data_IF_403786439477
#
_entry.id   IF_403786439477
#
_cell.length_a   1.000
_cell.length_b   1.000
_cell.length_c   1.000
_cell.angle_alpha   90.00
_cell.angle_beta   90.00
_cell.angle_gamma   90.00
#
_symmetry.space_group_name_H-M   'P 1'
#
loop_
_entity.id
_entity.type
_entity.pdbx_description
1 polymer ?
#
# COMPACT_ATOMS: atom_id res chain seq x y z
N UNK A 1 -15.74 -6.08 5.76
CA UNK A 1 -15.72 -7.47 4.34
C UNK A 1 -14.67 -6.93 4.03
N UNK A 2 -13.85 -7.80 3.35
CA UNK A 2 -12.53 -7.49 2.06
C UNK A 2 -13.44 -7.72 0.96
N UNK A 3 -12.58 -6.76 0.27
CA UNK A 3 -12.58 -6.32 -1.28
C UNK A 3 -11.35 -6.74 -1.83
N UNK A 4 -11.99 -7.15 -3.48
CA UNK A 4 -10.16 -7.02 -4.21
C UNK A 4 -9.49 -6.20 -4.30
N UNK A 5 -8.19 -6.28 -4.44
CA UNK A 5 -7.30 -5.43 -4.37
C UNK A 5 -7.07 -4.60 -3.12
N UNK A 6 -7.53 -4.68 -1.78
CA UNK A 6 -7.38 -3.86 -0.90
C UNK A 6 -5.64 -5.01 -0.12
N UNK A 7 -5.25 -3.54 0.73
CA UNK A 7 -3.89 -4.12 0.86
C UNK A 7 -4.17 -4.07 2.59
N UNK A 8 -3.40 -5.62 3.38
CA UNK A 8 -4.12 -5.74 4.51
C UNK A 8 -2.56 -6.09 5.34
N UNK A 9 -2.30 -5.19 7.10
CA UNK A 9 -1.24 -5.47 7.13
C UNK A 9 -1.40 -6.10 8.60
N UNK A 10 -0.37 -7.01 9.06
CA UNK A 10 -0.40 -7.46 10.74
C UNK A 10 0.65 -6.14 10.99
N UNK A 11 -0.05 -5.53 12.32
CA UNK A 11 0.84 -4.92 13.02
C UNK A 11 1.55 -5.26 14.20
N UNK A 12 1.81 -6.96 14.30
CA UNK A 12 2.10 -7.53 15.07
C UNK A 12 3.57 -7.65 14.70
N UNK A 13 3.20 -8.87 13.76
CA UNK A 13 3.92 -9.60 12.47
C UNK A 13 4.94 -9.12 11.26
N UNK A 14 3.76 -7.76 11.02
CA UNK A 14 4.60 -7.05 9.49
C UNK A 14 3.48 -7.68 8.56
N UNK A 15 3.18 -8.98 8.47
CA UNK A 15 2.63 -9.61 6.70
C UNK A 15 1.91 -8.57 6.34
N UNK A 16 2.09 -8.53 5.19
CA UNK A 16 0.92 -7.37 4.01
C UNK A 16 0.49 -9.00 3.51
N UNK A 17 -0.64 -8.86 2.60
CA UNK A 17 -1.45 -9.30 2.07
C UNK A 17 -2.45 -8.58 1.30
N UNK A 18 -2.42 -8.95 -0.11
CA UNK A 18 -3.18 -8.12 -1.33
C UNK A 18 -4.48 -9.34 -1.20
N UNK A 19 -6.14 -9.24 -1.50
CA UNK A 19 -7.22 -9.86 -1.55
C UNK A 19 -7.19 -9.74 -2.72
N UNK A 20 -7.24 -11.21 -3.24
CA UNK A 20 -7.83 -11.81 -5.21
C UNK A 20 -9.18 -11.65 -5.11
N UNK A 21 -9.91 -12.32 -4.06
CA UNK A 21 -11.15 -12.64 -3.90
C UNK A 21 -11.53 -12.30 -2.56
N UNK A 22 -12.37 -11.08 -2.40
CA UNK A 22 -13.58 -10.75 -1.72
C UNK A 22 -14.36 -11.68 -0.91
N UNK A 23 -14.53 -11.05 0.18
CA UNK A 23 -15.24 -12.45 1.47
C UNK A 23 -16.07 -11.21 2.92
N UNK A 24 -16.95 -11.89 3.20
CA UNK A 24 -17.63 -11.56 4.19
C UNK A 24 -16.79 -11.65 5.56
N UNK A 25 -15.83 -12.98 5.99
CA UNK A 25 -14.80 -12.92 7.18
C UNK A 25 -13.97 -11.46 7.09
N UNK A 26 -13.67 -11.76 8.34
CA UNK A 26 -12.41 -10.71 9.44
C UNK A 26 -11.46 -11.13 8.38
N UNK A 27 -9.99 -10.40 8.12
CA UNK A 27 -8.78 -11.08 8.17
C UNK A 27 -8.09 -11.13 9.54
N UNK A 28 -7.84 -11.82 9.88
CA UNK A 28 -6.94 -11.86 11.21
C UNK A 28 -5.69 -12.60 11.23
N UNK A 29 -4.64 -11.83 11.79
CA UNK A 29 -3.07 -12.63 12.16
C UNK A 29 -2.60 -12.14 12.77
N UNK A 30 -1.83 -13.17 13.71
CA UNK A 30 -1.49 -13.29 15.34
C UNK A 30 -2.50 -12.93 16.28
N UNK A 31 -3.74 -13.31 16.17
CA UNK A 31 -4.94 -13.49 16.62
C UNK A 31 -5.61 -12.30 16.86
N UNK A 32 -5.65 -11.09 16.13
CA UNK A 32 -5.87 -9.82 15.95
C UNK A 32 -6.69 -9.68 14.35
N UNK A 33 -7.54 -8.53 14.38
CA UNK A 33 -7.86 -8.18 13.29
C UNK A 33 -6.42 -7.46 12.53
N UNK A 34 -6.80 -7.60 11.03
CA UNK A 34 -5.42 -6.97 10.00
C UNK A 34 -5.88 -5.21 9.96
N UNK A 35 -5.17 -4.75 9.81
CA UNK A 35 -5.54 -3.19 9.64
C UNK A 35 -5.53 -3.15 8.11
N UNK A 36 -6.89 -2.31 7.71
CA UNK A 36 -6.93 -2.38 6.27
C UNK A 36 -5.77 -0.89 6.09
N UNK A 37 -5.23 -0.96 5.30
CA UNK A 37 -4.25 0.02 4.53
C UNK A 37 -5.11 0.75 3.73
N UNK A 38 -5.92 1.94 3.89
CA UNK A 38 -6.60 2.28 3.05
C UNK A 38 -5.54 3.71 2.32
N UNK A 39 -5.60 4.37 1.40
CA UNK A 39 -4.44 4.79 0.33
C UNK A 39 -4.69 6.30 0.70
N UNK A 40 -3.72 7.21 0.78
CA UNK A 40 -3.84 8.03 1.24
C UNK A 40 -4.43 8.83 2.18
N UNK A 41 -3.96 8.21 3.49
CA UNK A 41 -4.82 8.62 4.62
C UNK A 41 -3.86 8.84 5.62
N UNK A 42 -2.43 8.61 5.58
CA UNK A 42 -2.01 8.76 6.07
C UNK A 42 -1.04 10.34 6.02
N UNK A 43 -0.96 11.17 7.17
CA UNK A 43 -0.53 12.32 6.88
C UNK A 43 1.24 12.40 7.05
N UNK A 44 1.87 12.18 5.53
CA UNK A 44 2.96 12.38 5.09
C UNK A 44 2.97 13.30 4.10
N UNK A 45 4.40 13.55 3.58
CA UNK A 45 4.70 14.11 2.82
C UNK A 45 4.32 14.08 1.14
N UNK A 46 3.23 14.69 0.52
CA UNK A 46 2.45 13.80 -0.26
C UNK A 46 3.52 14.32 -1.76
N UNK A 47 4.25 15.09 -2.03
CA UNK A 47 5.03 15.46 -2.92
C UNK A 47 6.21 13.96 -3.05
N UNK A 48 6.67 13.12 -2.15
CA UNK A 48 7.32 12.10 -2.04
C UNK A 48 6.72 10.67 -2.20
N UNK A 49 5.41 10.54 -1.08
CA UNK A 49 4.61 9.36 -1.79
C UNK A 49 3.60 9.01 -2.39
N UNK A 50 2.88 10.47 -2.83
CA UNK A 50 1.83 10.22 -4.04
C UNK A 50 2.71 9.84 -5.37
N UNK A 51 2.37 8.41 -6.59
CA UNK A 51 2.73 8.40 -7.46
C UNK A 51 2.39 9.44 -8.51
N UNK A 52 3.83 9.67 -9.09
CA UNK A 52 3.52 10.19 -10.94
C UNK A 52 3.00 9.42 -11.77
N UNK A 53 2.78 9.24 -12.82
CA UNK A 53 2.39 9.03 -13.92
C UNK A 53 2.74 9.55 -15.01
N UNK A 54 3.89 8.81 -15.56
CA UNK A 54 4.33 9.55 -16.89
C UNK A 54 4.11 8.53 -18.19
N UNK A 55 3.29 8.85 -19.54
CA UNK A 55 2.75 7.51 -20.60
C UNK A 55 4.57 7.97 -21.40
N UNK A 56 4.40 6.72 -21.56
CA UNK A 56 5.24 6.46 -22.71
C UNK A 56 5.05 5.79 -24.13
N UNK A 57 5.83 5.84 -24.94
CA UNK A 57 5.53 4.95 -26.45
C UNK A 57 5.20 3.30 -25.92
N UNK A 58 5.42 2.70 -25.15
CA UNK A 58 5.48 1.38 -24.70
C UNK A 58 4.51 1.17 -23.72
N UNK A 59 4.40 2.54 -23.17
CA UNK A 59 2.83 2.07 -21.55
C UNK A 59 3.13 3.06 -20.83
N UNK A 60 3.38 3.32 -19.28
CA UNK A 60 3.28 3.98 -18.56
C UNK A 60 4.80 3.89 -17.34
N UNK A 61 5.70 5.16 -16.91
CA UNK A 61 6.38 4.75 -16.20
C UNK A 61 5.61 5.91 -14.44
N UNK A 62 5.92 4.87 -14.13
CA UNK A 62 5.05 5.53 -12.23
C UNK A 62 6.67 5.48 -11.66
N UNK A 63 6.70 7.13 -11.21
CA UNK A 63 7.64 7.67 -9.99
C UNK A 63 6.60 7.78 -8.87
N UNK A 64 7.71 7.61 -7.56
CA UNK A 64 7.70 7.72 -6.57
C UNK A 64 8.19 8.52 -5.49
N UNK A 65 8.13 9.79 -5.51
CA UNK A 65 6.80 10.68 -5.93
C UNK A 65 7.05 11.91 -6.62
N UNK A 66 6.93 13.18 -7.22
CA UNK A 66 7.27 14.76 -7.25
C UNK A 66 8.20 14.93 -7.12
N UNK A 67 9.11 14.91 -5.92
CA UNK A 67 10.34 14.44 -5.16
C UNK A 67 10.53 13.28 -5.06
N UNK A 68 11.73 12.66 -5.69
CA UNK A 68 12.12 11.39 -4.59
C UNK A 68 11.99 10.92 -3.61
N UNK A 69 11.28 9.51 -3.48
CA UNK A 69 10.91 9.33 -2.75
C UNK A 69 12.78 8.41 -1.90
N UNK A 70 12.96 8.51 -0.60
CA UNK A 70 14.17 8.04 -0.29
C UNK A 70 13.56 6.65 -0.37
N UNK A 71 15.36 6.03 -0.64
CA UNK A 71 15.77 4.34 -0.83
C UNK A 71 16.44 4.07 0.15
N UNK A 72 16.29 3.85 1.25
CA UNK A 72 17.35 3.62 2.42
C UNK A 72 17.02 2.57 3.16
N UNK A 73 17.91 1.44 3.54
CA UNK A 73 17.66 0.14 3.97
C UNK A 73 16.48 0.23 5.01
N UNK A 74 16.64 1.31 5.91
CA UNK A 74 14.87 1.28 7.02
C UNK A 74 13.62 2.22 5.96
N UNK A 75 14.08 2.80 4.91
CA UNK A 75 12.99 3.62 4.94
C UNK A 75 13.14 3.70 2.80
N UNK A 76 11.96 2.89 2.21
CA UNK A 76 11.90 2.86 0.98
C UNK A 76 10.57 2.67 0.38
#
# INVERSE_FOLDING_TARGET
MAERNQIYKCEICGNIVEVLHGGKGELVCCGKPMKLYAENTVDDAREKHLPVIEKTADGYKVKVGSVAHPMEEKHY
#
